data_IF_913590535784
#
_entry.id   IF_913590535784
#
_cell.length_a   1.000
_cell.length_b   1.000
_cell.length_c   1.000
_cell.angle_alpha   90.00
_cell.angle_beta   90.00
_cell.angle_gamma   90.00
#
_symmetry.space_group_name_H-M   'P 1'
#
loop_
_entity.id
_entity.type
_entity.pdbx_description
1 polymer ?
#
# COMPACT_ATOMS: atom_id res chain seq x y z
N UNK A 1 -16.68 -18.74 41.48
CA UNK A 1 -15.51 -18.65 40.48
C UNK A 1 -15.88 -17.24 39.99
N UNK A 2 -15.09 -16.17 39.56
CA UNK A 2 -15.42 -14.99 39.19
C UNK A 2 -14.19 -14.65 38.16
N UNK A 3 -14.32 -14.25 37.27
CA UNK A 3 -13.83 -13.75 36.28
C UNK A 3 -14.02 -12.79 35.86
N UNK A 4 -13.26 -11.57 35.20
CA UNK A 4 -13.51 -10.57 34.93
C UNK A 4 -12.80 -9.86 33.28
N UNK A 5 -13.23 -10.19 32.48
CA UNK A 5 -12.30 -10.42 31.40
C UNK A 5 -12.78 -8.60 30.20
N UNK A 6 -11.91 -8.04 30.78
CA UNK A 6 -11.52 -6.09 30.50
C UNK A 6 -11.21 -6.20 28.92
N UNK A 7 -11.59 -4.92 28.23
CA UNK A 7 -10.90 -4.74 26.88
C UNK A 7 -9.55 -4.87 27.50
N UNK A 8 -8.53 -4.78 25.89
CA UNK A 8 -6.97 -4.62 26.35
C UNK A 8 -6.83 -2.77 25.98
N UNK A 9 -7.95 -2.35 25.93
CA UNK A 9 -8.07 -0.37 25.63
C UNK A 9 -8.49 0.08 27.06
N UNK A 10 -9.35 -1.08 28.09
CA UNK A 10 -9.61 -0.44 29.55
C UNK A 10 -8.65 0.03 30.31
N UNK A 11 -8.73 1.15 31.13
CA UNK A 11 -8.12 1.75 31.63
C UNK A 11 -7.37 0.45 33.47
N UNK A 12 -7.84 -0.82 33.18
CA UNK A 12 -8.06 -1.48 34.15
C UNK A 12 -6.16 -1.84 34.13
N UNK A 13 -5.67 -1.77 35.11
CA UNK A 13 -3.88 -1.88 35.81
C UNK A 13 -3.48 -1.45 34.79
N UNK A 14 -3.30 -0.10 33.90
CA UNK A 14 -2.75 1.11 32.87
C UNK A 14 -2.76 2.51 33.32
N UNK A 15 -1.61 2.90 32.68
CA UNK A 15 -1.29 4.68 33.16
C UNK A 15 -2.05 5.07 32.34
N UNK A 16 -2.50 6.33 32.94
CA UNK A 16 -3.42 7.17 32.69
C UNK A 16 -3.04 8.09 31.33
N UNK A 17 -4.03 8.33 30.37
CA UNK A 17 -3.06 8.95 28.95
C UNK A 17 -2.83 10.29 29.71
N UNK A 18 -2.57 11.34 30.71
CA UNK A 18 -1.98 12.05 30.83
C UNK A 18 -0.55 12.04 31.26
N UNK A 19 -0.47 10.80 32.12
CA UNK A 19 1.10 10.80 32.30
C UNK A 19 2.32 10.25 31.16
N UNK A 20 1.33 10.23 29.83
CA UNK A 20 2.08 9.18 28.98
C UNK A 20 3.34 10.26 28.27
N UNK A 21 3.62 11.54 28.77
CA UNK A 21 4.85 12.57 28.16
C UNK A 21 5.00 12.37 26.32
N UNK A 22 3.39 12.66 25.73
CA UNK A 22 3.08 12.65 24.85
C UNK A 22 3.11 11.13 23.59
N UNK A 23 3.25 10.25 24.43
CA UNK A 23 3.44 8.97 24.02
C UNK A 23 2.16 8.34 23.61
N UNK A 24 2.15 7.67 22.66
CA UNK A 24 0.58 6.75 22.59
C UNK A 24 0.32 6.37 23.88
N UNK A 25 -1.04 6.54 24.13
CA UNK A 25 -1.43 5.67 25.46
C UNK A 25 -1.81 4.23 25.08
N UNK A 26 -1.91 3.16 25.81
CA UNK A 26 -2.54 2.16 25.70
C UNK A 26 -3.72 2.28 26.50
N UNK A 27 -4.46 2.81 27.04
CA UNK A 27 -5.25 3.34 27.97
C UNK A 27 -6.12 4.33 27.24
N UNK A 28 -7.33 3.96 26.45
CA UNK A 28 -8.25 4.69 25.85
C UNK A 28 -9.85 4.53 27.19
N UNK A 29 -9.79 4.49 28.05
CA UNK A 29 -10.60 4.29 28.85
C UNK A 29 -12.37 3.61 28.77
N UNK A 30 -11.68 2.53 27.72
CA UNK A 30 -12.96 1.31 27.70
C UNK A 30 -13.81 0.85 28.05
N UNK A 31 -14.93 1.14 28.43
CA UNK A 31 -15.83 0.07 29.69
C UNK A 31 -15.99 -0.89 29.01
N UNK A 32 -16.38 -1.72 28.28
CA UNK A 32 -16.27 -2.59 27.69
C UNK A 32 -15.55 -4.19 28.46
N UNK A 33 -16.45 -4.91 29.20
CA UNK A 33 -16.01 -5.67 29.83
C UNK A 33 -16.67 -7.22 29.25
N UNK A 34 -16.90 -8.58 30.00
CA UNK A 34 -17.34 -9.85 30.30
C UNK A 34 -17.34 -9.76 31.55
N UNK A 35 -18.14 -10.35 32.30
CA UNK A 35 -18.14 -10.70 33.62
C UNK A 35 -18.40 -12.38 33.79
N UNK A 36 -17.73 -13.24 34.07
CA UNK A 36 -18.03 -14.72 33.87
C UNK A 36 -18.34 -14.83 35.62
N UNK A 37 -19.24 -15.09 36.55
CA UNK A 37 -19.66 -15.98 37.75
C UNK A 37 -20.23 -16.94 37.72
N UNK A 38 -19.54 -18.02 38.12
CA UNK A 38 -19.87 -19.22 38.08
C UNK A 38 -20.24 -19.85 40.28
N UNK A 39 -21.65 -19.82 40.15
CA UNK A 39 -22.37 -19.47 41.49
C UNK A 39 -22.15 -21.16 41.85
N UNK A 40 -21.84 -21.93 43.60
CA UNK A 40 -22.04 -23.14 43.46
C UNK A 40 -23.68 -23.76 43.84
N UNK A 41 -23.79 -25.15 43.34
CA UNK A 41 -25.13 -25.09 43.60
C UNK A 41 -24.72 -26.07 44.82
N UNK A 42 -25.23 -25.18 46.34
CA UNK A 42 -25.69 -25.52 47.57
C UNK A 42 -27.03 -25.69 48.22
N UNK A 43 -27.59 -26.26 48.89
CA UNK A 43 -29.01 -26.30 49.16
C UNK A 43 -29.86 -24.76 49.67
N UNK A 44 -28.65 -23.99 50.25
CA UNK A 44 -28.80 -22.57 50.36
C UNK A 44 -29.19 -21.83 49.36
N UNK A 45 -28.02 -22.00 48.28
CA UNK A 45 -28.20 -21.00 46.73
C UNK A 45 -29.30 -21.17 46.32
N UNK A 46 -29.71 -22.87 46.39
CA UNK A 46 -30.70 -23.44 45.79
C UNK A 46 -32.23 -22.90 46.04
N UNK A 47 -32.35 -22.61 47.38
CA UNK A 47 -33.56 -22.01 48.40
C UNK A 47 -33.56 -20.09 47.28
N UNK A 48 -32.75 -19.85 47.08
CA UNK A 48 -32.74 -18.10 46.94
C UNK A 48 -32.41 -17.85 45.42
N UNK A 49 -32.05 -18.57 44.87
CA UNK A 49 -31.83 -18.59 43.49
C UNK A 49 -32.48 -19.50 42.64
N UNK A 50 -33.84 -18.39 41.96
CA UNK A 50 -34.72 -19.19 40.67
C UNK A 50 -33.69 -19.54 39.49
N UNK A 51 -32.91 -19.00 39.42
CA UNK A 51 -31.90 -19.73 37.96
C UNK A 51 -31.27 -21.03 38.66
N UNK A 52 -30.70 -20.80 39.74
CA UNK A 52 -29.79 -22.11 40.21
C UNK A 52 -30.97 -23.06 40.54
N UNK A 53 -32.42 -23.16 40.89
CA UNK A 53 -33.20 -24.37 40.89
C UNK A 53 -33.74 -24.85 39.52
N UNK A 54 -33.23 -23.78 38.54
CA UNK A 54 -33.40 -24.43 37.02
C UNK A 54 -32.07 -25.14 36.47
N UNK A 55 -31.44 -25.09 37.09
CA UNK A 55 -29.72 -25.69 36.63
C UNK A 55 -28.60 -24.64 36.24
N UNK A 56 -28.98 -23.60 36.42
CA UNK A 56 -28.59 -22.64 35.66
C UNK A 56 -26.91 -22.06 36.78
N UNK A 57 -26.25 -21.84 36.31
CA UNK A 57 -25.16 -22.03 38.01
C UNK A 57 -24.52 -21.18 37.41
N UNK A 58 -24.46 -20.66 35.73
CA UNK A 58 -23.33 -19.00 35.18
C UNK A 58 -24.17 -17.74 35.06
N UNK A 59 -23.48 -16.69 35.46
CA UNK A 59 -23.84 -15.53 35.22
C UNK A 59 -22.85 -15.45 34.20
N UNK A 60 -23.29 -14.30 32.83
CA UNK A 60 -22.29 -13.95 31.87
C UNK A 60 -22.90 -12.67 31.87
N UNK A 61 -22.37 -11.30 32.44
CA UNK A 61 -22.61 -10.43 32.17
C UNK A 61 -21.75 -9.58 31.21
N UNK A 62 -22.60 -9.42 30.08
CA UNK A 62 -21.55 -8.83 28.43
C UNK A 62 -22.33 -7.60 28.34
N UNK A 63 -20.85 -6.38 28.68
CA UNK A 63 -20.93 -5.01 28.16
C UNK A 63 -19.85 -4.59 26.90
N UNK A 64 -20.85 -4.88 25.31
CA UNK A 64 -20.27 -4.69 24.08
C UNK A 64 -20.13 -3.39 23.89
N UNK A 65 -19.92 -2.32 24.74
CA UNK A 65 -19.90 -0.94 24.30
C UNK A 65 -18.32 -0.29 24.27
N UNK A 66 -18.23 -0.22 22.60
CA UNK A 66 -16.81 0.38 22.94
C UNK A 66 -16.60 1.72 21.92
N UNK A 67 -15.61 2.24 23.49
CA UNK A 67 -15.66 3.79 23.07
C UNK A 67 -14.37 4.49 21.60
N UNK A 68 -13.92 3.19 21.08
CA UNK A 68 -12.77 3.03 20.24
C UNK A 68 -13.28 2.07 18.95
N UNK A 69 -12.61 2.29 17.82
CA UNK A 69 -12.44 1.28 16.33
C UNK A 69 -11.93 -0.01 17.09
N UNK A 70 -12.71 -0.99 16.32
CA UNK A 70 -12.11 -2.16 16.72
C UNK A 70 -11.14 -2.55 15.70
N UNK A 71 -10.53 -3.41 15.56
CA UNK A 71 -9.71 -3.96 13.96
C UNK A 71 -8.41 -2.74 13.26
N UNK A 72 -8.50 -1.72 13.95
CA UNK A 72 -7.60 -0.60 13.09
C UNK A 72 -6.07 -0.99 13.70
N UNK A 73 -5.30 -0.80 12.80
CA UNK A 73 -3.80 -0.83 13.26
C UNK A 73 -3.22 -0.29 14.43
N UNK A 74 -3.77 0.91 14.88
CA UNK A 74 -3.10 1.43 16.45
C UNK A 74 -3.99 0.36 17.11
N UNK A 75 -4.92 0.02 17.20
CA UNK A 75 -5.67 -0.82 18.53
C UNK A 75 -4.62 -1.98 18.44
N UNK A 76 -4.90 -2.63 16.91
CA UNK A 76 -4.14 -4.03 17.03
C UNK A 76 -2.46 -4.01 17.42
N UNK A 77 -2.02 -2.84 17.25
CA UNK A 77 -0.29 -2.63 17.87
C UNK A 77 0.47 -3.05 19.34
N UNK A 78 -0.77 -2.86 19.67
CA UNK A 78 -1.09 -3.25 21.28
C UNK A 78 -1.70 -4.69 21.77
N UNK A 79 -2.01 -5.73 21.24
CA UNK A 79 -1.83 -6.82 21.30
C UNK A 79 -0.90 -7.62 21.31
N UNK A 80 -0.43 -8.34 22.58
CA UNK A 80 0.97 -9.22 22.11
C UNK A 80 1.23 -10.34 20.83
N UNK A 81 2.05 -9.84 20.44
CA UNK A 81 2.27 -10.63 19.00
C UNK A 81 1.75 -12.20 19.48
N UNK A 82 1.06 -12.81 18.90
CA UNK A 82 1.45 -14.61 18.86
C UNK A 82 2.24 -15.00 17.71
N UNK A 83 2.27 -16.29 17.69
CA UNK A 83 3.29 -17.03 16.99
C UNK A 83 3.94 -16.59 15.71
N UNK A 84 3.20 -14.92 15.27
CA UNK A 84 3.69 -14.62 13.95
C UNK A 84 5.14 -13.74 14.19
N UNK A 85 5.65 -13.61 15.35
CA UNK A 85 7.55 -13.40 15.73
C UNK A 85 8.20 -14.02 14.78
N UNK A 86 8.39 -15.77 14.85
CA UNK A 86 8.78 -16.68 13.95
C UNK A 86 8.16 -16.22 12.38
N UNK A 87 7.74 -16.37 12.09
CA UNK A 87 6.77 -16.20 10.33
C UNK A 87 7.66 -14.86 10.48
N UNK A 88 7.59 -13.42 11.46
CA UNK A 88 8.33 -12.10 10.81
C UNK A 88 9.51 -12.93 10.50
N UNK A 89 10.44 -13.13 11.57
CA UNK A 89 11.58 -13.49 11.51
C UNK A 89 12.30 -14.28 10.19
N UNK A 90 11.47 -15.20 9.72
CA UNK A 90 11.08 -16.31 8.42
C UNK A 90 11.41 -15.46 7.49
N UNK A 91 10.28 -14.73 7.21
CA UNK A 91 10.26 -13.36 6.00
C UNK A 91 11.10 -12.97 6.30
N UNK A 92 11.59 -12.30 6.80
CA UNK A 92 12.89 -11.32 7.38
C UNK A 92 14.57 -12.11 6.77
N UNK A 93 14.42 -13.16 7.31
CA UNK A 93 15.45 -13.88 7.09
C UNK A 93 15.63 -13.94 5.71
N UNK A 94 14.36 -13.95 4.72
CA UNK A 94 14.37 -14.90 3.84
C UNK A 94 14.15 -13.63 2.68
N UNK A 95 14.44 -12.32 2.95
CA UNK A 95 15.04 -11.14 2.27
C UNK A 95 16.62 -11.04 2.24
N UNK A 96 17.30 -12.36 2.21
CA UNK A 96 18.58 -12.24 2.13
C UNK A 96 19.18 -11.59 0.48
N UNK A 97 20.02 -10.92 0.53
CA UNK A 97 21.00 -10.62 -0.64
C UNK A 97 21.13 -11.71 -1.83
N UNK A 98 20.97 -12.83 -0.77
CA UNK A 98 21.70 -13.44 -2.31
C UNK A 98 20.58 -14.44 -2.80
N UNK A 99 19.22 -14.46 -2.14
CA UNK A 99 17.94 -14.94 -3.31
C UNK A 99 17.43 -14.06 -3.82
N UNK A 100 17.10 -12.53 -3.10
CA UNK A 100 16.44 -11.76 -4.11
C UNK A 100 17.27 -10.26 -4.25
N UNK A 101 17.60 -9.89 -5.31
CA UNK A 101 18.18 -9.13 -6.14
C UNK A 101 18.11 -7.79 -5.24
N UNK A 102 19.51 -7.04 -4.92
CA UNK A 102 18.91 -6.04 -4.23
C UNK A 102 18.32 -5.00 -5.36
N UNK A 103 18.15 -4.11 -4.66
CA UNK A 103 17.84 -2.73 -5.59
C UNK A 103 18.84 -2.18 -6.71
N UNK A 104 19.93 -2.29 -6.24
CA UNK A 104 20.92 -1.64 -7.71
C UNK A 104 21.51 -2.58 -8.58
N UNK A 105 21.05 -4.29 -8.23
CA UNK A 105 21.04 -5.18 -8.92
C UNK A 105 19.64 -5.04 -9.73
N UNK A 106 18.55 -4.71 -9.27
CA UNK A 106 17.46 -4.80 -10.16
C UNK A 106 17.72 -3.13 -11.05
N UNK A 107 18.31 -2.22 -10.70
CA UNK A 107 18.55 -1.00 -11.14
C UNK A 107 19.50 -1.19 -12.53
N UNK A 108 20.43 -1.77 -12.02
CA UNK A 108 22.12 -2.51 -12.84
C UNK A 108 21.52 -3.27 -14.19
N UNK A 109 20.50 -4.33 -13.78
CA UNK A 109 19.55 -5.10 -15.06
C UNK A 109 18.74 -4.53 -15.59
N UNK A 110 17.97 -3.51 -15.29
CA UNK A 110 17.13 -2.08 -16.09
C UNK A 110 17.78 -1.32 -16.94
N UNK A 111 19.03 -1.18 -16.54
CA UNK A 111 20.05 -0.29 -17.22
C UNK A 111 20.62 -0.92 -17.88
N UNK A 112 20.97 -2.62 -18.07
CA UNK A 112 21.49 -2.94 -19.21
C UNK A 112 20.18 -3.08 -20.49
N UNK A 113 19.06 -3.55 -20.34
CA UNK A 113 18.12 -3.96 -20.61
C UNK A 113 17.65 -2.76 -21.47
N UNK A 114 17.76 -1.62 -20.58
CA UNK A 114 17.73 -0.43 -21.16
C UNK A 114 18.70 0.07 -22.69
N UNK A 115 19.60 -0.17 -22.44
CA UNK A 115 20.64 -0.13 -23.27
C UNK A 115 20.46 -0.76 -24.92
N UNK A 116 20.23 -2.00 -24.47
CA UNK A 116 20.07 -2.91 -25.31
C UNK A 116 19.20 -2.59 -26.33
N UNK A 117 17.92 -2.38 -25.62
CA UNK A 117 16.49 -2.24 -26.33
C UNK A 117 15.84 -0.56 -26.94
N UNK A 118 16.32 0.17 -25.76
CA UNK A 118 16.16 1.49 -25.87
C UNK A 118 17.39 2.60 -26.46
N UNK A 119 18.30 2.20 -26.40
CA UNK A 119 19.87 2.97 -26.95
C UNK A 119 20.07 3.52 -25.38
N UNK A 120 21.23 4.07 -25.69
CA UNK A 120 21.64 5.43 -24.61
C UNK A 120 20.75 7.13 -25.32
N UNK A 121 20.48 7.46 -23.78
CA UNK A 121 19.92 8.72 -23.67
C UNK A 121 20.31 10.13 -24.51
N UNK A 122 21.71 9.68 -24.76
CA UNK A 122 22.15 11.48 -25.71
C UNK A 122 23.15 10.52 -26.49
N UNK A 123 23.70 11.72 -26.98
CA UNK A 123 24.63 11.70 -28.06
C UNK A 123 24.70 10.42 -29.59
N UNK A 124 25.12 10.81 -30.41
CA UNK A 124 25.07 10.16 -32.04
C UNK A 124 24.61 8.65 -31.42
N UNK A 125 24.50 7.68 -31.35
CA UNK A 125 24.38 6.31 -30.60
C UNK A 125 22.61 6.67 -30.71
N UNK A 126 22.16 7.58 -29.88
CA UNK A 126 20.72 7.23 -29.95
C UNK A 126 20.30 8.12 -31.07
N UNK A 127 20.66 8.31 -31.77
CA UNK A 127 19.98 8.89 -33.28
C UNK A 127 20.25 7.65 -34.35
N UNK A 128 21.37 6.62 -34.20
CA UNK A 128 21.56 5.41 -34.31
C UNK A 128 20.48 4.74 -34.22
N UNK A 129 20.44 4.54 -33.06
CA UNK A 129 19.10 3.56 -32.37
C UNK A 129 17.16 4.16 -33.11
N UNK A 130 17.27 5.47 -33.00
CA UNK A 130 16.24 6.26 -33.66
C UNK A 130 15.98 5.26 -34.72
N UNK A 131 17.04 5.86 -36.12
CA UNK A 131 16.70 5.14 -37.55
C UNK A 131 16.79 3.84 -37.42
N UNK A 132 17.36 3.09 -36.40
CA UNK A 132 16.82 1.52 -36.50
C UNK A 132 15.30 0.96 -36.09
N UNK A 133 14.90 2.05 -35.34
CA UNK A 133 13.23 1.67 -34.74
C UNK A 133 12.41 2.61 -35.87
N UNK A 134 13.00 3.33 -36.64
CA UNK A 134 12.01 3.79 -37.33
C UNK A 134 11.04 2.64 -38.52
N UNK A 135 11.64 1.52 -38.84
CA UNK A 135 10.89 0.46 -39.49
C UNK A 135 9.87 -0.37 -39.16
N UNK A 136 10.37 -0.24 -37.33
CA UNK A 136 9.04 -1.07 -36.78
C UNK A 136 7.98 0.06 -36.27
N UNK A 137 8.34 1.56 -36.51
CA UNK A 137 7.04 2.03 -35.94
C UNK A 137 5.97 1.92 -37.37
N UNK A 138 7.02 2.02 -38.95
CA UNK A 138 6.11 2.40 -39.85
C UNK A 138 5.49 0.73 -40.34
N UNK A 139 5.90 -0.20 -39.52
CA UNK A 139 5.60 -1.53 -39.89
C UNK A 139 4.18 -1.41 -38.81
N UNK A 140 4.11 -0.75 -37.68
CA UNK A 140 2.95 -0.46 -37.19
C UNK A 140 2.08 1.22 -37.22
N UNK A 141 2.21 1.24 -39.03
CA UNK A 141 1.44 2.43 -39.42
C UNK A 141 1.30 3.74 -38.89
N UNK A 142 2.75 4.25 -38.31
CA UNK A 142 3.26 5.54 -37.04
C UNK A 142 4.28 6.13 -38.13
N UNK A 143 3.96 6.59 -38.12
CA UNK A 143 5.05 7.82 -39.14
C UNK A 143 6.15 8.56 -37.94
N UNK A 144 7.50 8.74 -38.13
CA UNK A 144 8.20 8.89 -37.74
C UNK A 144 9.16 9.66 -38.67
N UNK A 145 9.16 11.45 -38.38
CA UNK A 145 10.25 11.96 -39.07
C UNK A 145 11.14 13.04 -37.87
N UNK A 146 12.47 12.87 -38.45
CA UNK A 146 13.03 14.06 -37.48
C UNK A 146 13.94 14.92 -38.42
N UNK A 147 14.67 15.55 -37.94
CA UNK A 147 15.41 16.33 -38.37
C UNK A 147 17.06 16.36 -36.88
N UNK A 148 18.36 16.61 -37.35
CA UNK A 148 19.20 15.95 -36.36
C UNK A 148 19.50 17.89 -36.19
N UNK A 149 19.37 18.84 -37.21
CA UNK A 149 19.78 20.36 -36.45
C UNK A 149 18.70 21.49 -37.06
N UNK A 150 18.12 21.41 -36.46
CA UNK A 150 18.05 21.23 -35.06
C UNK A 150 17.14 19.93 -34.35
N UNK A 151 17.89 19.77 -33.51
CA UNK A 151 17.30 17.85 -33.43
C UNK A 151 15.94 18.03 -33.16
N UNK A 152 14.63 17.58 -33.54
CA UNK A 152 13.65 17.42 -33.98
C UNK A 152 12.91 16.41 -33.85
N UNK A 153 12.29 15.49 -33.32
CA UNK A 153 11.13 14.35 -33.95
C UNK A 153 9.92 14.43 -34.03
N UNK A 154 9.61 14.69 -34.78
CA UNK A 154 7.58 14.28 -35.28
C UNK A 154 7.50 13.08 -35.40
N UNK A 155 6.52 12.41 -33.93
CA UNK A 155 5.97 11.05 -34.16
C UNK A 155 4.48 11.16 -34.72
N UNK A 156 3.74 10.52 -35.68
CA UNK A 156 1.99 10.70 -36.05
C UNK A 156 1.92 9.44 -36.00
N UNK A 157 0.62 9.11 -34.83
CA UNK A 157 0.19 7.63 -34.62
C UNK A 157 -1.15 7.58 -35.92
N UNK A 158 -1.71 6.36 -36.41
CA UNK A 158 -2.64 6.04 -36.60
C UNK A 158 -3.97 6.97 -36.15
N UNK A 159 -4.27 6.87 -34.72
CA UNK A 159 -5.17 7.66 -33.73
C UNK A 159 -5.18 9.49 -33.72
N UNK A 160 -4.06 10.11 -34.31
CA UNK A 160 -3.79 11.31 -34.98
C UNK A 160 -4.10 11.89 -35.82
N UNK A 161 -4.13 10.55 -36.96
CA UNK A 161 -4.41 11.02 -38.48
C UNK A 161 -5.65 11.10 -38.35
N UNK A 162 -6.42 9.94 -37.23
CA UNK A 162 -8.20 9.81 -37.65
C UNK A 162 -8.38 11.09 -36.94
N UNK A 163 -7.91 11.53 -36.02
CA UNK A 163 -8.82 12.95 -35.41
C UNK A 163 -8.39 14.18 -36.13
N UNK A 164 -7.47 14.55 -36.92
CA UNK A 164 -6.91 15.29 -37.60
C UNK A 164 -8.13 15.29 -38.77
N UNK A 165 -8.72 13.99 -39.14
CA UNK A 165 -9.62 14.50 -39.80
C UNK A 165 -11.00 14.91 -40.28
N UNK A 166 -11.36 15.40 -38.80
CA UNK A 166 -12.64 15.98 -38.65
C UNK A 166 -12.47 17.29 -38.53
N UNK A 167 -13.33 17.93 -38.63
CA UNK A 167 -13.56 19.71 -39.40
C UNK A 167 -13.35 20.05 -37.85
N UNK A 168 -13.21 19.63 -36.51
CA UNK A 168 -13.58 20.75 -35.36
C UNK A 168 -12.01 20.21 -34.55
N UNK A 169 -11.07 19.31 -35.39
CA UNK A 169 -9.92 19.14 -34.73
C UNK A 169 -8.74 18.96 -35.71
N UNK A 170 -8.99 20.05 -37.28
CA UNK A 170 -8.15 20.34 -37.74
C UNK A 170 -7.01 21.12 -37.47
N UNK A 171 -7.27 21.89 -36.38
CA UNK A 171 -6.28 22.96 -36.04
C UNK A 171 -5.86 22.48 -34.15
N UNK A 172 -6.32 20.87 -33.93
CA UNK A 172 -5.89 20.65 -32.51
C UNK A 172 -4.51 19.27 -32.44
N UNK A 173 -3.55 20.30 -32.19
CA UNK A 173 -2.11 19.58 -31.61
C UNK A 173 -2.30 18.98 -30.57
N UNK A 174 -2.23 17.60 -30.70
CA UNK A 174 -1.82 16.49 -29.13
C UNK A 174 -0.59 16.93 -28.85
N UNK A 175 -0.12 17.66 -28.14
CA UNK A 175 1.05 17.20 -26.99
C UNK A 175 1.25 16.61 -25.82
N UNK A 176 1.95 15.55 -25.69
CA UNK A 176 2.21 14.97 -24.65
C UNK A 176 3.54 14.92 -24.37
N UNK A 177 3.60 16.02 -22.92
CA UNK A 177 5.29 15.98 -22.40
C UNK A 177 5.63 15.73 -21.32
N UNK A 178 5.03 14.19 -21.44
CA UNK A 178 5.36 13.35 -20.24
C UNK A 178 6.96 12.93 -20.41
N UNK A 179 7.92 13.78 -20.27
CA UNK A 179 8.86 13.32 -19.93
C UNK A 179 10.05 14.75 -20.66
N UNK A 180 9.81 15.92 -20.34
CA UNK A 180 11.09 17.12 -20.23
C UNK A 180 12.00 16.57 -18.99
N UNK A 181 12.85 15.36 -19.01
CA UNK A 181 13.62 15.58 -17.53
C UNK A 181 14.80 14.81 -18.24
N UNK A 182 15.17 14.95 -19.52
CA UNK A 182 16.47 15.12 -20.43
C UNK A 182 17.45 15.96 -20.08
N UNK A 183 18.80 15.44 -19.65
CA UNK A 183 19.63 16.78 -18.89
C UNK A 183 20.30 17.73 -19.83
N UNK A 184 19.81 17.41 -21.25
CA UNK A 184 19.98 18.44 -22.65
C UNK A 184 19.04 19.58 -22.83
N UNK A 185 17.76 19.11 -22.14
CA UNK A 185 16.71 20.54 -22.31
C UNK A 185 16.54 20.91 -23.40
N UNK A 186 16.00 19.60 -24.57
CA UNK A 186 15.30 19.10 -26.08
C UNK A 186 14.24 20.03 -25.92
N UNK A 187 14.00 21.44 -26.50
CA UNK A 187 13.42 22.11 -26.66
C UNK A 187 11.85 22.00 -27.86
N UNK A 188 10.81 21.63 -26.92
CA UNK A 188 9.65 20.88 -28.06
C UNK A 188 9.13 22.73 -28.53
N UNK A 189 9.56 22.31 -29.71
CA UNK A 189 8.98 24.00 -30.78
C UNK A 189 7.86 23.39 -31.35
N UNK A 190 6.89 24.41 -31.81
CA UNK A 190 5.63 24.28 -32.38
C UNK A 190 5.58 25.46 -33.25
N UNK A 191 5.08 25.27 -34.59
CA UNK A 191 4.51 26.19 -35.41
C UNK A 191 3.23 25.65 -35.85
#
# INVERSE_FOLDING_TARGET
>A
MEEEFVCHRSSYRKVSCEDTNGKLSKNSSCEAHINVKVKLNTPYTRKNDKFIQKGLCGVINIAPDHKHRLNTAETLRFLPPSDCKEAFFEYFSDANNRMNPTSRAIRHWYEQWRLLHLGPRTGPDMISKLKEKIAIYEEASISVTFEENPFAVCIITPLMKRANESPSSANLVFVDSTSTCDGENHTITFF
#
